data_IF_940400110772
#
_entry.id   IF_940400110772
#
_cell.length_a   1.000
_cell.length_b   1.000
_cell.length_c   1.000
_cell.angle_alpha   90.00
_cell.angle_beta   90.00
_cell.angle_gamma   90.00
#
_symmetry.space_group_name_H-M   'P 1'
#
loop_
_entity.id
_entity.type
_entity.pdbx_description
1 polymer ?
#
# COMPACT_ATOMS: atom_id res chain seq x y z
N UNK A 1 1.02 -2.60 -7.69
CA UNK A 1 -0.05 -3.64 -8.38
C UNK A 1 -0.85 -3.01 -9.52
N UNK A 2 -1.47 -3.71 -10.53
CA UNK A 2 -2.25 -2.91 -11.15
C UNK A 2 -3.57 -2.65 -10.66
N UNK A 3 -4.50 -1.80 -11.60
CA UNK A 3 -6.26 -1.60 -10.71
C UNK A 3 -6.73 -2.25 -10.38
N UNK A 4 -7.28 -3.24 -11.46
CA UNK A 4 -7.57 -4.93 -10.84
C UNK A 4 -7.52 -5.45 -10.15
N UNK A 5 -6.45 -5.50 -9.59
CA UNK A 5 -5.92 -6.15 -8.45
C UNK A 5 -6.06 -5.48 -7.05
N UNK A 6 -5.57 -4.16 -6.95
CA UNK A 6 -6.22 -3.40 -5.82
C UNK A 6 -7.71 -3.66 -5.88
N UNK A 7 -8.39 -3.58 -6.59
CA UNK A 7 -9.82 -3.92 -6.25
C UNK A 7 -10.14 -5.15 -5.72
N UNK A 8 -9.91 -6.32 -6.32
CA UNK A 8 -9.73 -7.49 -6.02
C UNK A 8 -9.50 -8.07 -4.49
N UNK A 9 -8.37 -7.52 -4.30
CA UNK A 9 -7.72 -7.64 -2.94
C UNK A 9 -8.37 -6.79 -2.31
N UNK A 10 -9.21 -5.69 -1.85
CA UNK A 10 -9.63 -4.97 -1.45
C UNK A 10 -10.92 -5.23 -1.24
N UNK A 11 -11.84 -6.28 -2.21
CA UNK A 11 -13.16 -6.78 -2.23
C UNK A 11 -13.01 -7.64 -1.14
N UNK A 12 -12.09 -8.66 -1.90
CA UNK A 12 -11.62 -9.93 -0.73
C UNK A 12 -11.39 -9.76 0.68
N UNK A 13 -10.74 -8.64 0.78
CA UNK A 13 -10.87 -7.77 2.49
C UNK A 13 -12.20 -7.44 3.11
N UNK A 14 -12.85 -6.71 2.46
CA UNK A 14 -14.06 -6.47 3.06
C UNK A 14 -15.01 -7.97 3.31
N UNK A 15 -14.52 -8.30 2.02
CA UNK A 15 -15.51 -9.87 1.93
C UNK A 15 -15.16 -10.77 3.86
N UNK A 16 -14.13 -10.11 4.36
CA UNK A 16 -13.40 -11.15 5.77
C UNK A 16 -14.10 -10.27 6.65
N UNK A 17 -15.24 -9.20 6.70
CA UNK A 17 -15.16 -8.42 7.73
C UNK A 17 -16.81 -9.49 8.32
N UNK A 18 -16.54 -9.91 9.58
CA UNK A 18 -17.09 -10.44 10.51
C UNK A 18 -18.06 -9.32 11.47
N UNK A 19 -18.93 -8.92 11.43
CA UNK A 19 -19.86 -8.53 12.44
C UNK A 19 -19.83 -8.75 14.21
N UNK A 20 -19.80 -8.17 15.00
CA UNK A 20 -20.22 -6.66 15.00
C UNK A 20 -19.01 -5.99 15.15
N UNK A 21 -17.44 -6.26 15.57
CA UNK A 21 -16.33 -5.68 15.72
C UNK A 21 -15.86 -4.43 14.59
N UNK A 22 -16.34 -4.52 13.17
CA UNK A 22 -15.96 -4.26 12.12
C UNK A 22 -17.21 -3.55 11.48
N UNK A 23 -18.23 -3.33 12.22
CA UNK A 23 -19.40 -2.36 11.53
C UNK A 23 -19.17 -0.74 10.93
N UNK A 24 -18.15 -0.18 11.92
CA UNK A 24 -18.19 1.22 11.30
C UNK A 24 -17.17 1.06 10.21
N UNK A 25 -16.15 0.36 9.66
CA UNK A 25 -15.34 -0.15 8.35
C UNK A 25 -16.13 -0.11 7.39
N UNK A 26 -17.26 -1.14 7.55
CA UNK A 26 -18.64 -1.89 6.78
C UNK A 26 -18.63 -0.98 6.05
N UNK A 27 -19.44 0.33 6.85
CA UNK A 27 -20.22 1.36 7.05
C UNK A 27 -19.94 2.35 5.52
N UNK A 28 -18.58 2.10 5.81
CA UNK A 28 -17.68 2.75 4.38
C UNK A 28 -17.17 2.01 3.29
N UNK A 29 -17.33 0.75 3.19
CA UNK A 29 -17.27 -0.29 1.97
C UNK A 29 -16.77 -0.12 0.74
N UNK A 30 -18.25 1.05 0.80
CA UNK A 30 -18.31 1.85 -0.57
C UNK A 30 -17.56 2.86 -0.79
N UNK A 31 -17.22 3.41 0.41
CA UNK A 31 -15.84 4.79 -0.41
C UNK A 31 -14.54 3.87 -0.14
N UNK A 32 -14.28 3.21 0.98
CA UNK A 32 -12.85 2.00 0.57
C UNK A 32 -12.79 1.80 -0.95
N UNK A 33 -13.99 1.32 -1.61
CA UNK A 33 -13.51 0.52 -2.43
C UNK A 33 -13.45 1.57 -4.16
N UNK A 34 -14.70 2.57 -3.86
CA UNK A 34 -14.17 3.78 -4.90
C UNK A 34 -13.11 4.72 -4.83
N UNK A 35 -12.11 4.17 -4.03
CA UNK A 35 -11.07 5.31 -3.56
C UNK A 35 -10.02 5.12 -3.61
N UNK A 36 -9.78 3.42 -3.74
CA UNK A 36 -8.49 2.97 -3.83
C UNK A 36 -7.85 2.47 -4.79
N UNK A 37 -8.07 3.63 -6.03
CA UNK A 37 -7.33 3.78 -7.55
C UNK A 37 -7.20 5.25 -7.21
N UNK A 38 -7.48 5.97 -6.47
CA UNK A 38 -7.27 7.47 -6.57
C UNK A 38 -5.76 7.71 -6.04
N UNK A 39 -4.42 6.98 -5.81
CA UNK A 39 -3.40 7.45 -5.75
C UNK A 39 -2.92 7.26 -6.97
N UNK A 40 -2.90 6.38 -7.91
CA UNK A 40 -2.61 6.03 -9.47
C UNK A 40 -3.25 7.20 -10.21
N UNK A 41 -4.83 7.73 -10.39
CA UNK A 41 -5.73 8.30 -10.80
C UNK A 41 -5.15 9.93 -10.91
N UNK A 42 -3.99 10.32 -9.51
CA UNK A 42 -4.24 11.82 -8.94
C UNK A 42 -2.20 11.29 -9.19
N UNK A 43 -1.54 10.29 -9.44
CA UNK A 43 -0.31 10.65 -8.93
C UNK A 43 0.39 11.46 -9.85
N UNK A 44 0.17 11.98 -11.17
CA UNK A 44 1.33 12.60 -11.71
C UNK A 44 1.34 14.43 -11.24
N UNK A 45 -0.64 14.41 -10.74
CA UNK A 45 -1.26 15.76 -10.53
C UNK A 45 -0.29 15.99 -9.11
N UNK A 46 -0.51 15.23 -8.27
CA UNK A 46 0.40 15.15 -7.20
C UNK A 46 1.69 15.14 -6.79
N UNK A 47 2.69 14.79 -7.52
CA UNK A 47 3.84 15.07 -7.95
C UNK A 47 4.68 16.52 -8.20
N UNK A 48 3.60 17.02 -9.07
CA UNK A 48 3.18 18.42 -9.66
C UNK A 48 2.62 19.42 -9.06
N UNK A 49 2.45 19.15 -7.75
CA UNK A 49 2.10 19.98 -6.64
C UNK A 49 0.89 20.18 -6.60
N UNK A 50 -0.33 19.85 -7.83
CA UNK A 50 -1.33 20.23 -8.22
C UNK A 50 -2.13 19.96 -6.91
N UNK A 51 -3.48 20.65 -7.27
CA UNK A 51 -4.53 20.22 -6.05
C UNK A 51 -6.05 20.04 -6.60
N UNK A 52 -6.58 19.27 -5.58
CA UNK A 52 -7.72 19.08 -6.13
C UNK A 52 -8.99 18.76 -4.88
N UNK A 53 -9.81 18.34 -5.05
CA UNK A 53 -10.55 18.06 -3.97
C UNK A 53 -10.37 16.19 -3.29
N UNK A 54 -9.65 15.71 -3.81
CA UNK A 54 -8.61 14.51 -3.33
C UNK A 54 -7.52 15.03 -2.39
N UNK A 55 -7.15 16.44 -2.41
CA UNK A 55 -5.79 16.99 -2.07
C UNK A 55 -5.74 16.24 -0.26
N UNK A 56 -7.16 16.51 0.50
CA UNK A 56 -6.94 16.07 1.70
C UNK A 56 -7.01 14.76 2.00
N UNK A 57 -7.16 13.75 1.19
CA UNK A 57 -6.62 12.49 1.20
C UNK A 57 -5.44 11.71 1.36
N UNK A 58 -4.20 12.87 1.03
CA UNK A 58 -3.14 12.63 0.88
C UNK A 58 -2.26 13.92 2.47
N UNK A 59 -1.30 13.01 2.76
CA UNK A 59 0.10 13.58 3.42
C UNK A 59 0.09 15.65 3.11
N UNK A 60 0.00 16.15 4.24
CA UNK A 60 0.30 17.32 3.69
C UNK A 60 1.63 17.81 2.89
N UNK A 61 2.82 16.82 3.17
CA UNK A 61 4.15 17.06 2.25
C UNK A 61 3.74 16.31 0.60
N UNK A 62 4.53 17.03 -0.07
CA UNK A 62 4.64 16.21 -1.41
C UNK A 62 4.83 14.88 -1.81
N UNK A 63 4.64 13.75 -1.81
CA UNK A 63 5.95 12.86 -1.86
C UNK A 63 7.10 12.67 -2.83
N UNK A 64 7.89 12.60 -2.19
CA UNK A 64 9.51 12.95 -3.06
C UNK A 64 9.40 11.00 -4.04
N UNK A 65 10.16 11.83 -5.26
CA UNK A 65 10.45 10.57 -6.08
C UNK A 65 10.93 9.09 -5.66
N UNK A 66 11.14 7.79 -5.12
CA UNK A 66 11.53 6.87 -4.83
C UNK A 66 12.85 6.43 -5.02
N UNK A 67 13.38 7.15 -6.33
CA UNK A 67 14.57 6.85 -6.80
C UNK A 67 15.54 7.69 -6.55
N UNK A 68 14.88 8.98 -5.86
CA UNK A 68 15.48 10.11 -5.50
C UNK A 68 16.41 10.35 -3.80
N UNK A 69 16.00 9.19 -3.33
CA UNK A 69 16.22 9.53 -1.94
C UNK A 69 17.96 8.27 -1.57
N UNK A 70 18.98 9.36 -1.10
CA UNK A 70 19.83 8.11 -1.43
C UNK A 70 20.53 7.72 -0.25
N UNK A 71 19.80 8.03 0.65
CA UNK A 71 20.11 8.01 2.21
C UNK A 71 18.65 7.34 3.24
N UNK A 72 17.46 7.02 2.55
CA UNK A 72 16.27 6.67 3.45
C UNK A 72 16.35 5.28 3.98
N UNK A 73 16.52 5.36 5.59
CA UNK A 73 16.19 4.21 5.97
C UNK A 73 14.77 3.49 5.59
N UNK A 74 14.43 2.42 5.24
CA UNK A 74 13.45 1.52 4.82
C UNK A 74 12.36 1.66 5.45
N UNK A 75 12.39 2.28 6.48
CA UNK A 75 11.32 3.16 7.52
C UNK A 75 10.61 4.27 6.43
N UNK A 76 11.56 5.32 5.85
CA UNK A 76 11.14 6.22 5.17
C UNK A 76 10.39 5.91 3.63
N UNK A 77 10.92 4.72 3.57
CA UNK A 77 10.08 4.17 2.11
C UNK A 77 9.09 3.74 2.60
N UNK A 78 8.38 3.31 3.84
CA UNK A 78 7.17 2.89 3.94
C UNK A 78 6.15 4.17 4.03
N UNK A 79 5.10 2.96 3.05
CA UNK A 79 4.06 3.88 3.30
C UNK A 79 3.80 5.40 4.77
N UNK A 80 2.69 6.36 4.39
CA UNK A 80 2.76 7.56 5.56
C UNK A 80 1.62 7.05 6.42
N UNK A 81 2.03 5.59 7.01
CA UNK A 81 1.03 4.90 8.07
C UNK A 81 0.37 5.85 9.03
N UNK A 82 1.17 6.61 9.93
CA UNK A 82 0.68 7.66 11.18
C UNK A 82 -0.06 8.60 10.58
N UNK A 83 0.00 8.74 9.64
CA UNK A 83 -1.15 10.05 8.61
C UNK A 83 -2.60 9.10 8.67
N UNK A 84 -2.69 7.87 7.63
CA UNK A 84 -3.67 7.63 7.85
C UNK A 84 -4.72 6.65 8.92
N UNK A 85 -3.44 6.11 9.53
CA UNK A 85 -4.22 5.56 10.76
C UNK A 85 -4.69 6.20 11.69
N UNK A 86 -4.00 7.57 12.18
CA UNK A 86 -4.74 8.75 12.59
C UNK A 86 -5.97 9.22 12.42
N UNK A 87 -5.59 9.72 10.49
CA UNK A 87 -6.57 10.50 10.26
C UNK A 87 -8.22 9.27 9.92
N UNK A 88 -7.92 8.83 9.82
CA UNK A 88 -8.64 7.17 9.70
C UNK A 88 -9.85 7.09 11.32
N UNK A 89 -8.81 6.47 12.38
CA UNK A 89 -9.21 6.56 13.74
C UNK A 89 -10.86 7.74 13.85
N UNK A 90 -9.90 9.08 13.54
CA UNK A 90 -10.61 10.32 13.99
C UNK A 90 -11.73 11.05 13.10
N UNK A 91 -11.94 10.43 11.82
CA UNK A 91 -12.63 10.13 11.11
C UNK A 91 -14.04 9.31 11.73
N UNK A 92 -13.46 8.06 11.72
CA UNK A 92 -14.00 6.82 12.91
C UNK A 92 -15.36 7.22 13.76
N UNK A 93 -14.03 8.20 15.16
CA UNK A 93 -14.67 8.43 15.73
C UNK A 93 -15.93 9.69 15.85
N UNK A 94 -15.37 10.18 14.79
CA UNK A 94 -16.39 11.27 14.48
C UNK A 94 -17.66 11.40 13.64
N UNK A 95 -17.70 9.64 13.56
CA UNK A 95 -19.08 9.33 12.27
C UNK A 95 -19.06 9.54 10.79
N UNK A 96 -17.86 10.20 10.61
CA UNK A 96 -17.81 10.41 9.23
C UNK A 96 -17.49 9.22 8.14
N UNK A 97 -18.39 8.46 8.26
CA UNK A 97 -17.73 6.88 7.55
C UNK A 97 -17.20 7.34 6.08
N UNK A 98 -17.92 8.13 5.18
CA UNK A 98 -17.13 8.24 3.64
C UNK A 98 -16.06 9.17 3.77
N UNK A 99 -15.75 10.49 4.66
CA UNK A 99 -14.21 10.52 4.37
C UNK A 99 -13.79 9.21 5.20
N UNK A 100 -13.87 8.82 5.94
CA UNK A 100 -12.96 7.52 6.44
C UNK A 100 -12.52 6.40 5.53
N UNK A 101 -13.61 6.12 4.72
CA UNK A 101 -14.07 5.19 3.56
C UNK A 101 -12.71 5.52 2.68
N UNK A 102 -12.72 7.26 2.24
CA UNK A 102 -12.10 7.71 1.41
C UNK A 102 -10.30 8.27 1.76
N UNK A 103 -10.40 7.53 2.84
CA UNK A 103 -8.94 7.18 3.62
C UNK A 103 -8.82 6.19 3.54
N UNK A 104 -9.35 5.24 3.90
CA UNK A 104 -9.05 3.91 4.16
C UNK A 104 -8.43 3.20 2.68
N UNK A 105 -9.67 4.07 1.37
CA UNK A 105 -9.62 3.68 -0.26
C UNK A 105 -8.18 3.87 -0.36
N UNK A 106 -7.80 4.95 -0.32
CA UNK A 106 -6.32 5.62 -0.77
C UNK A 106 -5.27 4.96 0.05
N UNK A 107 -5.74 4.42 1.52
CA UNK A 107 -4.71 3.85 2.57
C UNK A 107 -4.74 2.48 2.04
N UNK A 108 -5.68 1.75 1.62
CA UNK A 108 -5.52 0.18 0.99
C UNK A 108 -4.92 0.06 -0.04
N UNK A 109 -4.42 1.36 -1.18
CA UNK A 109 -3.57 1.33 -2.09
C UNK A 109 -2.33 1.19 -2.01
N UNK A 110 -2.04 2.41 -1.00
CA UNK A 110 -0.47 2.09 -0.73
C UNK A 110 -0.37 0.59 0.09
N UNK A 111 -1.03 0.27 0.97
CA UNK A 111 -0.47 -1.18 1.69
C UNK A 111 -0.60 -2.59 0.52
N UNK A 112 -0.79 -2.33 -0.17
CA UNK A 112 -1.19 -3.03 -1.58
C UNK A 112 0.07 -3.81 -2.60
N UNK A 113 0.51 -2.04 -2.84
CA UNK A 113 2.02 -1.86 -3.40
C UNK A 113 3.02 -2.36 -2.52
N UNK A 114 2.71 -1.92 -1.42
CA UNK A 114 4.07 -2.49 -0.13
C UNK A 114 4.19 -4.21 -0.13
N UNK A 115 2.91 -4.72 -0.94
CA UNK A 115 2.82 -5.73 -0.92
C UNK A 115 3.40 -6.79 -1.97
N UNK A 116 3.57 -5.87 -3.18
CA UNK A 116 3.72 -6.83 -4.17
C UNK A 116 5.52 -6.57 -4.67
N UNK A 117 6.15 -7.52 -4.83
CA UNK A 117 7.78 -7.48 -4.77
C UNK A 117 8.90 -6.62 -5.86
N UNK A 118 8.17 -5.75 -7.01
CA UNK A 118 8.23 -5.07 -7.73
C UNK A 118 8.44 -3.79 -7.35
N UNK A 119 7.76 -3.34 -6.33
CA UNK A 119 7.98 -1.93 -5.55
C UNK A 119 9.14 -1.68 -4.94
N UNK A 120 9.68 -2.98 -4.37
CA UNK A 120 10.94 -3.10 -4.01
C UNK A 120 12.30 -3.64 -4.58
N UNK A 121 12.02 -3.97 -5.54
CA UNK A 121 12.87 -4.20 -6.87
C UNK A 121 13.34 -2.50 -7.35
N UNK A 122 12.43 -1.36 -7.56
CA UNK A 122 12.95 -0.70 -8.14
C UNK A 122 13.91 0.48 -6.96
N UNK A 123 13.33 0.19 -5.53
CA UNK A 123 13.79 0.69 -4.65
C UNK A 123 15.36 0.83 -4.74
N UNK A 124 15.56 -0.53 -4.32
CA UNK A 124 17.29 -1.22 -3.81
C UNK A 124 17.55 -1.68 -5.00
N UNK A 125 17.31 -3.36 -5.19
CA UNK A 125 18.10 -4.00 -6.98
C UNK A 125 17.83 -3.14 -7.33
N UNK A 126 17.41 -2.49 -8.43
CA UNK A 126 17.31 -2.24 -9.96
C UNK A 126 18.79 -0.80 -9.64
N UNK A 127 19.44 -0.49 -8.49
CA UNK A 127 20.30 0.18 -8.54
C UNK A 127 22.09 -0.93 -8.67
N UNK A 128 21.93 -1.83 -7.78
CA UNK A 128 22.38 -2.32 -7.43
C UNK A 128 22.51 -3.53 -8.92
N UNK A 129 21.97 -4.27 -9.11
CA UNK A 129 22.00 -5.48 -10.28
C UNK A 129 20.84 -4.48 -11.37
N UNK A 130 21.77 -3.86 -12.33
CA UNK A 130 20.69 -3.05 -13.78
C UNK A 130 20.07 -4.46 -14.36
N UNK A 131 19.35 -3.84 -15.22
CA UNK A 131 19.25 -4.79 -16.24
C UNK A 131 20.20 -5.49 -17.12
N UNK A 132 20.55 -6.57 -17.64
CA UNK A 132 21.19 -7.27 -18.51
C UNK A 132 21.13 -6.33 -19.88
N UNK A 133 22.09 -6.21 -20.56
CA UNK A 133 21.55 -5.33 -22.00
C UNK A 133 20.62 -5.70 -22.99
N UNK A 134 20.30 -6.41 -22.90
CA UNK A 134 19.40 -7.17 -23.67
C UNK A 134 17.72 -6.68 -23.35
N UNK A 135 17.49 -6.48 -22.11
CA UNK A 135 16.70 -6.03 -21.24
C UNK A 135 16.33 -4.62 -20.47
N UNK A 136 17.64 -3.82 -21.28
CA UNK A 136 17.89 -2.38 -20.65
C UNK A 136 16.35 -1.89 -21.04
N UNK A 137 15.45 -1.64 -21.75
CA UNK A 137 14.89 -1.08 -21.98
C UNK A 137 13.29 -1.52 -21.43
N UNK A 138 13.53 -2.85 -20.66
CA UNK A 138 12.10 -3.55 -20.08
C UNK A 138 11.47 -3.01 -19.14
N UNK A 139 10.34 -2.82 -18.82
CA UNK A 139 10.11 -2.11 -17.56
C UNK A 139 9.42 -3.31 -16.29
N UNK A 140 10.36 -3.93 -16.08
CA UNK A 140 10.46 -4.99 -14.88
C UNK A 140 9.17 -4.71 -13.79
N UNK A 141 8.95 -3.52 -13.58
CA UNK A 141 8.14 -3.32 -12.14
C UNK A 141 6.54 -4.04 -13.17
N UNK A 142 6.55 -3.05 -14.72
CA UNK A 142 4.80 -3.62 -14.69
C UNK A 142 5.03 -4.93 -15.50
N UNK A 143 5.74 -5.71 -15.92
CA UNK A 143 6.04 -6.70 -16.02
C UNK A 143 5.55 -7.73 -15.19
N UNK A 144 5.58 -7.70 -14.10
CA UNK A 144 5.61 -8.21 -12.56
C UNK A 144 4.03 -7.72 -12.44
N UNK A 145 3.54 -6.59 -12.98
CA UNK A 145 1.89 -6.32 -12.35
C UNK A 145 1.44 -6.59 -13.36
N UNK A 146 1.99 -6.75 -14.63
CA UNK A 146 0.74 -7.43 -15.67
C UNK A 146 0.60 -9.08 -15.41
N UNK A 147 1.61 -9.98 -14.06
CA UNK A 147 1.37 -10.51 -13.74
C UNK A 147 0.05 -11.22 -13.45
N UNK A 148 -1.31 -11.94 -14.15
CA UNK A 148 -2.20 -12.10 -13.58
C UNK A 148 -2.33 -12.84 -12.26
N UNK A 149 -2.89 -12.18 -11.25
CA UNK A 149 -3.19 -12.92 -9.95
C UNK A 149 -4.30 -14.31 -10.01
N UNK A 150 -4.07 -15.43 -9.53
CA UNK A 150 -4.83 -16.41 -9.11
C UNK A 150 -5.53 -16.34 -8.60
N UNK A 151 -5.26 -14.98 -7.00
CA UNK A 151 -5.59 -15.10 -5.73
C UNK A 151 -7.23 -14.54 -6.22
N UNK A 152 -8.34 -15.67 -5.85
CA UNK A 152 -9.68 -15.51 -5.83
C UNK A 152 -9.96 -15.35 -4.05
N UNK A 153 -9.50 -15.96 -3.26
CA UNK A 153 -9.72 -16.21 -1.93
C UNK A 153 -8.62 -15.44 -0.92
N UNK A 154 -8.66 -14.72 -0.24
CA UNK A 154 -8.02 -14.64 1.15
C UNK A 154 -8.62 -15.58 2.37
N UNK A 155 -7.54 -16.01 3.17
CA UNK A 155 -8.33 -16.79 4.43
C UNK A 155 -7.76 -16.04 5.36
N UNK A 156 -7.22 -14.87 5.34
CA UNK A 156 -7.22 -13.79 6.39
C UNK A 156 -8.66 -13.12 7.30
N UNK A 157 -8.29 -13.58 8.13
CA UNK A 157 -9.52 -12.47 9.34
C UNK A 157 -9.04 -11.60 9.52
N UNK A 158 -9.68 -10.46 9.29
CA UNK A 158 -9.29 -9.02 9.80
C UNK A 158 -9.23 -9.01 11.78
N UNK A 159 -7.95 -8.72 12.04
CA UNK A 159 -7.98 -8.08 13.03
C UNK A 159 -7.62 -6.99 13.88
N UNK A 160 -7.68 -6.90 14.93
CA UNK A 160 -7.85 -5.28 15.57
C UNK A 160 -5.67 -5.11 15.44
N UNK A 161 -5.49 -4.40 14.86
CA UNK A 161 -4.24 -4.08 15.04
C UNK A 161 -3.75 -3.73 16.02
N UNK A 162 -4.13 -3.10 17.04
CA UNK A 162 -3.78 -2.64 18.39
C UNK A 162 -4.64 -2.27 19.38
N UNK A 163 -4.51 -1.97 20.40
CA UNK A 163 -5.24 -1.36 21.39
C UNK A 163 -5.27 0.20 21.38
N UNK A 164 -4.26 0.92 20.94
CA UNK A 164 -4.12 2.11 20.64
C UNK A 164 -3.55 2.15 18.93
N UNK A 165 -3.44 3.69 18.78
CA UNK A 165 -2.36 4.31 17.53
C UNK A 165 -1.06 3.86 17.38
N UNK A 166 -0.27 3.62 18.50
CA UNK A 166 1.15 3.79 18.80
C UNK A 166 1.15 2.01 18.72
N UNK A 167 0.42 0.85 19.09
CA UNK A 167 0.77 -0.30 18.71
C UNK A 167 0.13 -0.68 17.45
N UNK A 168 -0.52 -0.16 16.40
CA UNK A 168 -1.38 -0.53 15.81
C UNK A 168 0.26 -0.08 14.49
N UNK A 169 0.31 0.98 14.48
CA UNK A 169 1.29 1.84 14.14
C UNK A 169 2.77 0.30 14.21
N UNK A 170 3.06 0.40 15.48
CA UNK A 170 3.99 -0.61 15.61
C UNK A 170 3.90 -2.24 15.03
N UNK A 171 2.67 -2.72 14.58
CA UNK A 171 2.53 -4.21 14.26
C UNK A 171 2.59 -4.01 12.35
N UNK A 172 1.89 -2.52 11.93
CA UNK A 172 2.27 -2.81 10.78
C UNK A 172 2.97 -2.33 10.09
N UNK A 173 3.99 -1.52 10.68
CA UNK A 173 5.28 -1.13 10.48
C UNK A 173 6.75 -2.65 10.49
N UNK A 174 6.10 -3.63 11.53
CA UNK A 174 6.75 -4.88 11.74
C UNK A 174 6.48 -5.54 10.79
N UNK A 175 4.81 -5.75 10.21
CA UNK A 175 4.59 -6.44 8.94
C UNK A 175 5.61 -6.16 7.66
N UNK A 176 5.38 -4.70 7.73
CA UNK A 176 6.26 -4.26 6.54
C UNK A 176 7.44 -4.88 6.24
N UNK A 177 8.39 -4.44 7.60
CA UNK A 177 9.64 -4.67 7.66
C UNK A 177 9.95 -6.66 7.53
N UNK A 178 9.21 -7.16 7.93
CA UNK A 178 9.56 -8.63 7.61
C UNK A 178 9.13 -9.23 6.28
N UNK A 179 7.77 -8.43 5.21
CA UNK A 179 7.99 -8.93 3.66
C UNK A 179 9.23 -8.08 3.28
N UNK A 180 9.57 -6.91 3.52
CA UNK A 180 10.99 -6.17 2.79
C UNK A 180 12.01 -7.56 3.21
N UNK A 181 12.12 -7.97 4.42
CA UNK A 181 13.34 -8.85 4.94
C UNK A 181 13.23 -10.11 3.81
N UNK A 182 12.31 -10.63 3.69
CA UNK A 182 11.71 -11.74 3.05
C UNK A 182 12.31 -11.62 1.25
N UNK A 183 11.46 -10.17 0.80
CA UNK A 183 12.17 -10.53 -0.34
C UNK A 183 13.44 -9.89 -0.51
N UNK A 184 14.20 -8.84 0.53
CA UNK A 184 15.80 -9.11 0.70
C UNK A 184 16.56 -10.40 -0.16
N UNK A 185 15.85 -11.32 1.33
CA UNK A 185 16.38 -12.30 1.05
C UNK A 185 16.56 -13.59 0.03
N UNK A 186 15.48 -12.95 -0.72
CA UNK A 186 15.20 -14.47 -1.81
C UNK A 186 16.49 -13.69 -2.92
N UNK A 187 17.27 -12.23 -3.35
CA UNK A 187 18.20 -11.91 -4.00
C UNK A 187 19.48 -13.06 -3.76
N UNK A 188 19.94 -13.61 -3.02
CA UNK A 188 20.41 -15.11 -3.28
C UNK A 188 19.70 -16.57 -3.16
N UNK A 189 19.88 -16.84 -4.21
CA UNK A 189 18.86 -18.05 -3.92
C UNK A 189 20.02 -19.23 -3.02
N UNK A 190 19.65 -19.76 -2.30
CA UNK A 190 20.46 -20.80 -1.92
C UNK A 190 19.87 -22.16 -2.10
N UNK A 191 20.65 -22.33 -3.42
CA UNK A 191 20.46 -23.93 -3.84
C UNK A 191 20.68 -24.83 -3.18
N UNK A 192 20.39 -26.36 -3.19
CA UNK A 192 20.47 -27.56 -2.84
C UNK A 192 22.04 -27.48 -3.27
N UNK A 193 23.23 -27.83 -2.72
CA UNK A 193 24.19 -28.12 -3.19
C UNK A 193 24.62 -29.77 -4.11
#
# INVERSE_FOLDING_TARGET
MNGPEHHAIVKLALDRLAAPADAPVRRSGEAIFGHCMLPDEVAIDLLRGRRGAWRRLFPPRVPGFTFQTDQADYRAMLPPNRFYLSRVVRELRAGRMEEAGALLGVYSHYLGDFCQPAHHYELEIGRLLPPPESLRNCNYHRMLEDVPSSVCSIDHKPRLLGLNEEEALFRLDSAYRLLFDLSVGAVVPMTLA
#
